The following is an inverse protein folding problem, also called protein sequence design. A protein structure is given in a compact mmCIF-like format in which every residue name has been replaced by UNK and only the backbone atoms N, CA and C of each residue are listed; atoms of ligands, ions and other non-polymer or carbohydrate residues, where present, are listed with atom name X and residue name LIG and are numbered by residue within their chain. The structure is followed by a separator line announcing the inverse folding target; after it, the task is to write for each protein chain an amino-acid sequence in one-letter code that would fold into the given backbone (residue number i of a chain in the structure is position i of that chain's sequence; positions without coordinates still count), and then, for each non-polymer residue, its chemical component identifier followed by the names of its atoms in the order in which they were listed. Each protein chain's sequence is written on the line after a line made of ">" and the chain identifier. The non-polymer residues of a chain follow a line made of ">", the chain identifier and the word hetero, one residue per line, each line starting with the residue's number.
data_IF_311005284216
#
_entry.id   IF_311005284216
#
_cell.length_a   1.000
_cell.length_b   1.000
_cell.length_c   1.000
_cell.angle_alpha   90.00
_cell.angle_beta   90.00
_cell.angle_gamma   90.00
#
_symmetry.space_group_name_H-M   'P 1'
#
loop_
_entity.id
_entity.type
_entity.pdbx_description
1 polymer ?
#
# COMPACT_ATOMS: atom_id res chain seq x y z
N UNK A 1 1.54 0.35 1.10
CA UNK A 1 2.48 -0.33 0.12
C UNK A 1 2.02 0.40 -1.19
N UNK A 2 0.67 0.61 -1.61
CA UNK A 2 0.39 1.21 -2.70
C UNK A 2 1.01 2.71 -3.39
N UNK A 3 1.50 3.93 -2.21
CA UNK A 3 1.84 4.88 -2.51
C UNK A 3 3.60 4.64 -2.57
N UNK A 4 3.92 3.34 -2.25
CA UNK A 4 5.39 3.22 -2.64
C UNK A 4 5.48 2.89 -4.08
N UNK A 5 4.68 1.36 -4.51
CA UNK A 5 4.70 1.00 -5.70
C UNK A 5 4.91 1.51 -6.39
N UNK A 6 3.44 2.19 -6.93
CA UNK A 6 3.38 2.99 -8.21
C UNK A 6 4.45 4.21 -8.11
N UNK A 7 4.34 5.14 -7.60
CA UNK A 7 5.67 6.19 -7.85
C UNK A 7 6.93 5.75 -8.01
N UNK A 8 7.12 4.59 -7.22
CA UNK A 8 8.51 3.81 -7.69
C UNK A 8 8.45 3.23 -8.97
N UNK A 9 7.68 2.59 -9.84
CA UNK A 9 7.47 2.00 -10.72
C UNK A 9 7.25 3.06 -11.90
N UNK A 10 6.67 4.27 -11.23
CA UNK A 10 6.25 5.27 -12.36
C UNK A 10 7.74 5.77 -12.91
N UNK A 11 8.56 6.07 -12.14
CA UNK A 11 10.02 6.85 -12.48
C UNK A 11 10.71 6.06 -12.95
N UNK A 12 10.74 4.60 -12.68
CA UNK A 12 11.44 3.21 -13.33
C UNK A 12 11.12 3.10 -14.77
N UNK A 13 9.17 2.83 -15.38
CA UNK A 13 8.98 2.51 -16.54
C UNK A 13 8.60 4.12 -17.27
N UNK A 14 8.30 5.27 -17.28
CA UNK A 14 7.75 5.76 -17.71
C UNK A 14 8.41 6.03 -19.12
N UNK A 15 10.09 5.80 -18.99
CA UNK A 15 10.92 5.92 -20.39
C UNK A 15 9.66 5.32 -21.77
N UNK A 16 9.93 3.93 -20.87
CA UNK A 16 9.15 2.81 -22.14
C UNK A 16 7.38 3.15 -22.19
N UNK A 17 7.06 3.91 -21.91
CA UNK A 17 5.60 4.29 -21.71
C UNK A 17 5.05 5.64 -22.52
N UNK A 18 5.52 7.01 -22.29
CA UNK A 18 5.54 8.05 -22.89
C UNK A 18 6.64 8.22 -23.19
N UNK A 19 7.73 7.31 -23.98
CA UNK A 19 8.91 8.36 -24.78
C UNK A 19 9.45 8.97 -24.45
N UNK A 20 9.36 9.52 -22.74
CA UNK A 20 9.86 9.92 -21.64
C UNK A 20 11.35 9.72 -21.46
N UNK A 21 11.76 10.63 -21.05
CA UNK A 21 13.37 10.59 -20.51
C UNK A 21 12.94 10.33 -19.01
N UNK A 22 14.31 9.68 -18.32
CA UNK A 22 13.79 9.59 -16.84
C UNK A 22 13.36 11.20 -16.13
N UNK A 23 12.15 10.17 -15.47
CA UNK A 23 11.38 11.23 -14.21
C UNK A 23 12.05 11.68 -13.27
N UNK A 24 12.10 12.34 -12.72
CA UNK A 24 12.48 13.13 -11.46
C UNK A 24 11.32 12.67 -10.36
N UNK A 25 12.07 11.50 -9.40
CA UNK A 25 10.90 11.35 -8.15
C UNK A 25 10.50 12.37 -7.57
N UNK A 26 10.86 13.61 -7.56
CA UNK A 26 10.39 14.59 -6.91
C UNK A 26 9.40 15.71 -7.54
N UNK A 27 8.92 14.85 -8.75
CA UNK A 27 7.80 15.69 -9.92
C UNK A 27 6.78 14.98 -9.63
N UNK A 28 6.81 13.83 -8.81
CA UNK A 28 5.86 12.35 -8.77
C UNK A 28 4.83 12.57 -7.68
N UNK A 29 3.62 12.75 -7.49
CA UNK A 29 2.89 12.81 -6.50
C UNK A 29 1.85 11.49 -6.95
N UNK A 30 0.94 10.95 -5.42
CA UNK A 30 -0.01 10.05 -5.66
C UNK A 30 -0.80 10.69 -4.67
N UNK A 31 -2.35 10.79 -5.24
CA UNK A 31 -2.99 11.27 -5.51
C UNK A 31 -4.20 9.96 -4.84
N UNK A 32 -5.10 9.98 -3.79
CA UNK A 32 -6.04 9.29 -3.01
C UNK A 32 -7.43 10.12 -2.83
N UNK A 33 -8.10 9.70 -4.00
CA UNK A 33 -9.73 10.59 -4.06
C UNK A 33 -10.13 9.57 -3.57
N UNK A 34 -11.17 10.25 -2.58
CA UNK A 34 -12.21 9.91 -1.80
C UNK A 34 -13.62 10.06 -2.31
N UNK A 35 -14.75 8.96 -2.90
CA UNK A 35 -16.03 9.24 -3.34
C UNK A 35 -16.70 10.01 -2.00
N UNK A 36 -16.62 9.59 -0.92
CA UNK A 36 -17.35 10.40 0.28
C UNK A 36 -16.42 11.54 0.65
N UNK A 37 -15.53 12.34 0.23
CA UNK A 37 -15.09 13.16 0.29
C UNK A 37 -14.56 14.14 -0.81
N UNK A 38 -14.65 13.86 -2.00
CA UNK A 38 -14.39 14.35 -2.82
C UNK A 38 -13.63 15.76 -3.11
N UNK A 39 -13.61 16.61 -2.07
CA UNK A 39 -13.37 18.24 -2.49
C UNK A 39 -11.75 17.93 -1.24
N UNK A 40 -11.94 16.69 -0.77
CA UNK A 40 -10.26 16.29 0.18
C UNK A 40 -9.63 15.45 0.10
N UNK A 41 -8.95 15.39 -1.33
CA UNK A 41 -8.11 14.12 -1.68
C UNK A 41 -7.01 14.69 -0.75
N UNK A 42 -6.35 13.29 -0.27
CA UNK A 42 -4.82 12.97 0.42
C UNK A 42 -3.82 12.67 -0.77
N UNK A 43 -2.65 13.94 -0.51
CA UNK A 43 -1.90 14.06 -1.45
C UNK A 43 -0.59 13.52 -0.92
N UNK A 44 0.28 12.69 -1.33
CA UNK A 44 1.22 12.08 -1.08
C UNK A 44 2.60 12.39 -2.14
N UNK A 45 3.31 13.60 -1.83
CA UNK A 45 5.05 13.59 -2.95
C UNK A 45 5.93 12.34 -2.97
N UNK A 46 6.24 12.20 -3.67
CA UNK A 46 7.39 11.41 -3.82
C UNK A 46 8.84 12.04 -4.06
N UNK A 47 10.14 11.79 -2.97
CA UNK A 47 11.09 12.25 -3.43
C UNK A 47 12.50 11.81 -3.24
N UNK A 48 13.49 11.98 -3.79
CA UNK A 48 14.50 11.35 -4.11
C UNK A 48 14.98 10.13 -2.92
N UNK A 49 14.65 10.60 -1.68
CA UNK A 49 15.10 9.93 -0.51
C UNK A 49 13.87 8.82 -0.37
N UNK A 50 13.14 8.90 -0.95
CA UNK A 50 11.93 7.84 -0.52
C UNK A 50 11.91 7.51 -1.68
N UNK A 51 12.97 7.32 -2.54
CA UNK A 51 12.78 6.53 -3.93
C UNK A 51 13.94 5.60 -3.63
N UNK A 52 15.16 6.05 -3.12
CA UNK A 52 16.05 5.22 -2.81
C UNK A 52 15.83 4.28 -1.52
N UNK A 53 15.06 4.53 -0.82
CA UNK A 53 14.75 3.71 0.58
C UNK A 53 13.38 2.36 0.14
N UNK A 54 12.63 3.11 -1.27
CA UNK A 54 11.75 2.26 -2.03
C UNK A 54 12.45 0.98 -2.36
N UNK A 55 13.39 1.32 -3.14
CA UNK A 55 14.40 0.50 -3.90
C UNK A 55 15.09 -0.17 -3.10
N UNK A 56 15.51 -0.13 -2.02
CA UNK A 56 16.32 -0.90 -0.59
C UNK A 56 15.29 -2.15 -0.44
N UNK A 57 14.42 -1.64 -0.18
CA UNK A 57 13.30 -2.42 0.27
C UNK A 57 12.20 -3.56 -0.51
N UNK A 58 12.20 -2.89 -1.78
CA UNK A 58 11.60 -3.92 -2.86
C UNK A 58 12.91 -5.14 -3.38
N UNK A 59 13.88 -4.59 -3.47
CA UNK A 59 15.11 -5.37 -3.97
C UNK A 59 15.44 -6.42 -2.80
N UNK A 60 15.01 -5.85 -1.54
CA UNK A 60 15.02 -6.68 0.21
C UNK A 60 13.82 -8.11 -0.06
N UNK A 61 12.40 -7.73 -0.77
CA UNK A 61 11.27 -7.92 -0.54
C UNK A 61 11.65 -9.37 -1.95
N UNK A 62 12.15 -8.76 -3.16
CA UNK A 62 11.97 -9.97 -3.85
C UNK A 62 13.79 -10.60 -3.50
N UNK A 63 14.49 -10.55 -3.18
CA UNK A 63 15.05 -11.47 -2.04
C UNK A 63 15.01 -12.12 -1.49
N UNK A 64 14.28 -12.13 -0.58
CA UNK A 64 13.62 -12.75 0.77
C UNK A 64 12.49 -13.75 -0.15
N UNK A 65 11.82 -12.95 -0.99
CA UNK A 65 10.68 -14.10 -1.82
C UNK A 65 11.41 -14.92 -2.09
N UNK A 66 12.14 -14.65 -2.89
CA UNK A 66 13.44 -15.78 -4.08
C UNK A 66 13.74 -16.74 -3.16
N UNK A 67 14.34 -16.07 -1.78
CA UNK A 67 15.27 -17.01 -0.55
C UNK A 67 14.44 -18.03 0.05
N UNK A 68 13.00 -18.00 -0.21
CA UNK A 68 11.77 -19.04 0.48
C UNK A 68 11.38 -20.63 -0.12
N UNK A 69 11.99 -21.36 0.24
CA UNK A 69 11.36 -22.65 -0.45
C UNK A 69 10.19 -23.22 0.24
N UNK A 70 9.52 -24.21 -0.16
CA UNK A 70 8.09 -24.73 0.32
C UNK A 70 7.95 -24.99 1.61
N UNK A 71 8.38 -25.45 2.38
CA UNK A 71 8.15 -25.12 3.76
C UNK A 71 7.95 -23.37 4.89
N UNK A 72 8.58 -22.46 3.90
CA UNK A 72 8.54 -21.58 4.46
C UNK A 72 7.32 -20.20 4.74
N UNK A 73 6.65 -20.35 3.93
CA UNK A 73 5.30 -19.44 3.58
C UNK A 73 4.04 -19.98 5.11
N UNK A 74 4.22 -19.55 6.17
CA UNK A 74 3.42 -19.99 7.35
C UNK A 74 2.35 -19.49 7.30
N UNK A 75 0.97 -19.84 7.53
CA UNK A 75 -0.14 -19.67 7.21
C UNK A 75 -0.31 -18.67 8.58
N UNK A 76 -1.43 -17.45 8.12
CA UNK A 76 -1.06 -16.03 8.96
C UNK A 76 -2.06 -16.15 10.15
N UNK A 77 -1.52 -15.70 11.28
CA UNK A 77 -2.02 -15.94 12.83
C UNK A 77 -3.68 -15.61 12.90
N UNK A 78 -4.03 -14.26 11.96
CA UNK A 78 -5.16 -13.48 11.82
C UNK A 78 -5.96 -14.53 11.27
N UNK A 79 -6.73 -15.54 12.09
CA UNK A 79 -7.99 -15.99 11.42
C UNK A 79 -8.77 -15.10 10.77
N UNK A 80 -9.29 -13.68 11.17
CA UNK A 80 -10.28 -12.88 11.00
C UNK A 80 -10.06 -12.95 9.22
N UNK A 81 -8.63 -12.65 8.74
CA UNK A 81 -8.59 -12.39 7.50
C UNK A 81 -8.54 -13.37 6.93
N UNK A 82 -8.66 -14.68 7.37
CA UNK A 82 -8.93 -16.22 6.75
C UNK A 82 -9.97 -16.21 6.16
N UNK A 83 -10.76 -16.12 6.28
CA UNK A 83 -12.35 -15.60 6.19
C UNK A 83 -12.91 -15.08 4.61
N UNK A 84 -11.45 -14.34 4.26
CA UNK A 84 -11.67 -13.75 3.12
C UNK A 84 -10.55 -14.28 1.99
N UNK A 85 -9.95 -15.84 2.61
CA UNK A 85 -8.42 -15.83 1.90
C UNK A 85 -9.82 -17.06 1.11
N UNK A 86 -9.08 -16.36 -0.13
CA UNK A 86 -9.59 -17.94 -1.42
C UNK A 86 -9.17 -19.63 -1.27
N UNK A 87 -8.13 -19.18 -0.66
CA UNK A 87 -7.13 -20.83 -0.43
C UNK A 87 -7.44 -21.18 0.79
N UNK A 88 -8.17 -20.86 1.59
CA UNK A 88 -8.95 -21.33 3.06
C UNK A 88 -9.23 -22.54 2.93
N UNK A 89 -9.98 -23.03 1.81
CA UNK A 89 -10.25 -24.79 1.45
C UNK A 89 -9.13 -25.72 1.53
N UNK A 90 -7.67 -24.86 1.29
CA UNK A 90 -6.81 -25.92 0.92
C UNK A 90 -6.18 -25.48 2.08
N UNK A 91 -6.23 -24.89 3.27
CA UNK A 91 -4.71 -24.46 4.28
C UNK A 91 -5.35 -25.00 5.60
N UNK A 92 -6.58 -26.44 5.51
CA UNK A 92 -7.31 -27.26 6.90
C UNK A 92 -7.47 -26.01 7.44
N UNK A 93 -7.95 -24.98 7.43
CA UNK A 93 -8.83 -23.95 8.24
C UNK A 93 -10.25 -23.68 7.59
N UNK A 94 -10.72 -24.34 7.22
CA UNK A 94 -12.20 -24.19 6.29
C UNK A 94 -12.05 -25.17 5.20
N UNK A 95 -14.09 -25.48 5.13
CA UNK A 95 -14.18 -26.08 4.02
C UNK A 95 -14.50 -25.52 2.87
N UNK A 96 -14.34 -24.36 2.95
CA UNK A 96 -14.86 -23.19 1.71
C UNK A 96 -13.80 -22.47 1.51
N UNK A 97 -13.57 -21.92 0.51
CA UNK A 97 -12.58 -20.80 -0.26
C UNK A 97 -13.31 -19.09 0.53
N UNK A 98 -12.52 -18.37 1.21
CA UNK A 98 -13.36 -17.19 1.39
C UNK A 98 -13.78 -16.48 0.86
N UNK A 99 -15.22 -15.81 1.71
CA UNK A 99 -15.70 -14.95 0.60
C UNK A 99 -15.12 -13.30 0.69
N UNK A 100 -15.08 -13.39 -1.09
CA UNK A 100 -14.23 -11.60 -1.37
C UNK A 100 -15.07 -10.67 -1.38
N UNK A 101 -16.38 -11.35 -1.74
CA UNK A 101 -17.39 -9.95 -1.87
C UNK A 101 -17.77 -9.36 -1.04
N UNK A 102 -17.77 -10.45 0.44
CA UNK A 102 -18.14 -9.85 2.17
C UNK A 102 -16.74 -9.32 2.04
N UNK A 103 -15.34 -9.43 1.95
CA UNK A 103 -14.56 -8.59 2.10
C UNK A 103 -14.75 -7.60 1.81
N UNK A 104 -15.31 -6.86 0.72
CA UNK A 104 -15.45 -5.25 -0.27
C UNK A 104 -16.57 -4.95 0.68
N UNK A 105 -17.39 -5.63 0.76
CA UNK A 105 -18.87 -5.10 1.92
C UNK A 105 -17.97 -4.36 3.18
N UNK A 106 -17.23 -5.49 4.05
CA UNK A 106 -16.70 -5.05 5.33
C UNK A 106 -15.65 -3.62 4.99
N UNK A 107 -15.17 -3.61 3.99
CA UNK A 107 -14.02 -2.63 3.97
C UNK A 107 -15.26 -1.64 3.79
N UNK A 108 -15.94 -1.06 2.84
CA UNK A 108 -17.11 -0.52 2.86
C UNK A 108 -17.51 0.02 3.87
N UNK A 109 -17.78 -0.93 5.16
CA UNK A 109 -18.76 -0.67 6.44
C UNK A 109 -17.92 -0.71 7.68
N UNK A 110 -16.29 -0.57 7.57
CA UNK A 110 -15.83 -0.52 8.40
C UNK A 110 -15.41 1.20 8.68
N UNK A 111 -15.74 1.48 9.73
CA UNK A 111 -15.55 2.93 10.14
C UNK A 111 -13.97 3.58 9.93
N UNK A 112 -12.58 3.04 9.58
CA UNK A 112 -11.72 2.84 9.73
C UNK A 112 -11.24 3.92 8.98
N UNK A 113 -11.95 5.28 8.33
CA UNK A 113 -11.07 6.15 8.65
C UNK A 113 -11.06 6.90 9.89
N UNK A 114 -11.11 6.48 11.23
CA UNK A 114 -11.09 6.94 12.33
C UNK A 114 -9.80 8.19 11.88
N UNK A 115 -10.23 9.28 11.45
CA UNK A 115 -9.47 10.32 11.72
C UNK A 115 -8.61 10.60 12.91
N UNK A 116 -7.29 10.27 12.76
CA UNK A 116 -6.53 10.77 13.14
C UNK A 116 -6.66 12.34 13.94
N UNK A 117 -7.49 12.62 15.40
CA UNK A 117 -7.34 14.23 15.55
C UNK A 117 -6.64 14.68 16.21
N UNK A 118 -5.34 15.36 15.08
CA UNK A 118 -3.98 15.98 15.17
C UNK A 118 -4.14 17.31 15.69
N UNK A 119 -4.05 17.65 17.20
CA UNK A 119 -4.47 18.94 17.92
C UNK A 119 -3.69 20.20 17.31
N UNK A 120 -3.95 21.08 16.33
CA UNK A 120 -2.97 22.00 15.25
C UNK A 120 -2.79 22.81 16.03
N UNK A 121 -3.46 23.15 17.66
CA UNK A 121 -3.20 24.16 18.62
C UNK A 121 -1.57 23.84 19.69
N UNK A 122 -1.02 22.56 19.41
CA UNK A 122 0.13 22.41 19.48
C UNK A 122 1.17 22.44 19.26
N UNK A 123 0.98 23.25 17.58
CA UNK A 123 2.27 23.49 17.16
C UNK A 123 2.78 24.85 17.25
N UNK A 124 4.31 24.68 17.78
CA UNK A 124 4.34 26.46 18.49
C UNK A 124 5.01 27.32 17.35
N UNK A 125 5.01 28.40 17.43
CA UNK A 125 5.46 29.25 15.82
C UNK A 125 6.78 28.83 15.99
N UNK A 126 7.62 28.75 14.73
CA UNK A 126 8.83 28.90 14.15
C UNK A 126 9.27 30.38 13.57
N UNK A 127 9.76 31.08 14.84
CA UNK A 127 10.62 32.13 14.62
C UNK A 127 11.25 32.35 12.86
N UNK A 128 11.75 33.20 12.29
CA UNK A 128 12.65 32.92 11.57
C UNK A 128 13.29 34.44 11.57
#
# INVERSE_FOLDING_TARGET
>A
MQTHVYPFVLTHGIAGIANAGQVDPARIEMIYWFTNHPEQPESFSYSQQAYDADQQYFEGLVTEINSKTEPVFPLTPDIRRCTFCNYRSLCDRGVKSGDLERLELWQESSPASESVSIDYEQIGEIEF
#
